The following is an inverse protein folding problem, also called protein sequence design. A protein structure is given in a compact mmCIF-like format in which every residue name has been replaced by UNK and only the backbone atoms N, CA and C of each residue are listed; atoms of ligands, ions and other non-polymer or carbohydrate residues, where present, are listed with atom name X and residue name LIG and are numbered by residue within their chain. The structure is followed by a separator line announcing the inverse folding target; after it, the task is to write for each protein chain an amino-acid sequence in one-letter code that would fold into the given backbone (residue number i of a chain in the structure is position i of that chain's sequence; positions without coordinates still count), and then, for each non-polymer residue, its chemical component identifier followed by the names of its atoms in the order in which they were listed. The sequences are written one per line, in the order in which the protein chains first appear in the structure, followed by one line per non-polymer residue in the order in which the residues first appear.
data_IF_467834161276
#
_entry.id   IF_467834161276
#
_cell.length_a   1.000
_cell.length_b   1.000
_cell.length_c   1.000
_cell.angle_alpha   90.00
_cell.angle_beta   90.00
_cell.angle_gamma   90.00
#
_symmetry.space_group_name_H-M   'P 1'
#
loop_
_entity.id
_entity.type
_entity.pdbx_description
1 polymer ?
#
# COMPACT_ATOMS: atom_id res chain seq x y z
N UNK A 1 -71.43 -21.55 7.56
CA UNK A 1 -70.19 -21.09 7.09
C UNK A 1 -69.69 -19.75 7.71
N UNK A 2 -69.03 -19.72 8.29
CA UNK A 2 -68.89 -18.41 9.32
C UNK A 2 -68.20 -17.62 8.59
N UNK A 3 -68.48 -16.36 9.05
CA UNK A 3 -68.12 -15.30 8.02
C UNK A 3 -66.58 -15.05 8.21
N UNK A 4 -65.64 -14.60 7.46
CA UNK A 4 -64.39 -13.92 7.41
C UNK A 4 -64.24 -13.23 8.65
N UNK A 5 -63.64 -13.49 9.60
CA UNK A 5 -63.36 -12.92 11.28
C UNK A 5 -62.24 -11.43 10.82
N UNK A 6 -61.95 -11.29 9.65
CA UNK A 6 -61.89 -9.78 8.83
C UNK A 6 -63.32 -9.26 8.87
N UNK A 7 -64.17 -9.38 8.47
CA UNK A 7 -65.67 -8.87 8.43
C UNK A 7 -66.50 -8.26 9.60
N UNK A 8 -65.43 -8.55 10.73
CA UNK A 8 -66.79 -8.09 11.98
C UNK A 8 -66.69 -6.44 12.66
N UNK A 9 -67.20 -5.87 13.00
CA UNK A 9 -67.34 -4.98 13.72
C UNK A 9 -66.21 -4.54 14.66
N UNK A 10 -65.50 -3.38 15.00
CA UNK A 10 -64.42 -3.27 15.77
C UNK A 10 -64.91 -3.18 17.09
N UNK A 11 -66.32 -2.91 17.45
CA UNK A 11 -66.55 -2.83 18.93
C UNK A 11 -67.11 -3.88 19.29
N UNK A 12 -67.06 -5.39 18.53
CA UNK A 12 -67.43 -6.49 18.87
C UNK A 12 -66.66 -7.76 18.32
N UNK A 13 -65.14 -7.50 18.21
CA UNK A 13 -63.74 -8.23 18.61
C UNK A 13 -63.72 -8.46 19.84
N UNK A 14 -63.87 -10.13 20.06
CA UNK A 14 -63.08 -10.53 21.17
C UNK A 14 -61.45 -10.71 21.30
N UNK A 15 -61.28 -11.09 22.32
CA UNK A 15 -60.08 -11.74 22.08
C UNK A 15 -59.30 -12.44 21.40
N UNK A 16 -60.72 -13.58 21.23
CA UNK A 16 -60.52 -15.09 20.31
C UNK A 16 -60.36 -14.56 19.17
N UNK A 17 -60.76 -13.38 18.35
CA UNK A 17 -61.36 -13.27 17.02
C UNK A 17 -59.70 -12.43 16.80
N UNK A 18 -59.00 -11.63 17.63
CA UNK A 18 -57.79 -11.10 17.73
C UNK A 18 -56.66 -12.08 17.17
N UNK A 19 -56.54 -13.11 18.06
CA UNK A 19 -55.73 -14.26 18.17
C UNK A 19 -56.16 -15.48 16.63
N UNK A 20 -57.20 -15.34 16.20
CA UNK A 20 -57.63 -15.95 15.06
C UNK A 20 -57.08 -15.62 13.78
N UNK A 21 -56.86 -13.73 13.97
CA UNK A 21 -56.57 -13.01 12.77
C UNK A 21 -55.30 -13.05 13.16
N UNK A 22 -54.62 -13.13 14.31
CA UNK A 22 -53.19 -13.05 14.54
C UNK A 22 -52.31 -14.37 13.56
N UNK A 23 -53.27 -15.47 13.88
CA UNK A 23 -52.73 -16.97 13.82
C UNK A 23 -52.80 -16.95 11.92
N UNK A 24 -54.15 -16.23 11.35
CA UNK A 24 -54.06 -16.44 9.66
C UNK A 24 -53.16 -15.60 8.94
N UNK A 25 -52.70 -14.24 9.56
CA UNK A 25 -51.70 -13.47 9.51
C UNK A 25 -50.55 -13.86 9.42
N UNK A 26 -50.37 -14.50 10.21
CA UNK A 26 -48.83 -15.15 10.61
C UNK A 26 -48.48 -16.18 9.58
N UNK A 27 -49.32 -17.45 9.51
CA UNK A 27 -49.43 -18.02 8.09
C UNK A 27 -49.42 -17.27 6.53
N UNK A 28 -49.53 -16.59 6.38
CA UNK A 28 -49.56 -16.17 5.11
C UNK A 28 -48.19 -15.05 5.16
N UNK A 29 -47.80 -14.21 6.08
CA UNK A 29 -46.40 -13.85 6.30
C UNK A 29 -45.29 -14.80 6.13
N UNK A 30 -45.26 -16.03 7.14
CA UNK A 30 -45.11 -17.47 6.73
C UNK A 30 -44.38 -17.29 5.34
N UNK A 31 -45.87 -18.29 5.05
CA UNK A 31 -45.44 -18.32 3.33
C UNK A 31 -45.33 -17.55 2.47
N UNK A 32 -45.27 -16.02 3.12
CA UNK A 32 -44.64 -14.88 2.10
C UNK A 32 -42.99 -15.45 2.01
N UNK A 33 -42.43 -15.62 3.34
CA UNK A 33 -41.31 -15.63 3.81
C UNK A 33 -40.74 -16.51 3.43
N UNK A 34 -41.03 -17.67 2.87
CA UNK A 34 -41.14 -18.78 2.33
C UNK A 34 -40.50 -18.96 0.91
N UNK A 35 -41.47 -18.49 0.20
CA UNK A 35 -41.37 -18.13 -1.02
C UNK A 35 -40.37 -16.90 -1.77
N UNK A 36 -40.35 -15.75 -0.80
CA UNK A 36 -39.39 -14.96 -0.98
C UNK A 36 -38.65 -14.24 -0.13
N UNK A 37 -38.14 -15.06 1.04
CA UNK A 37 -36.95 -14.85 1.94
C UNK A 37 -37.51 -14.13 3.00
N UNK A 38 -37.00 -14.07 4.27
CA UNK A 38 -36.53 -13.56 5.24
C UNK A 38 -36.70 -11.73 5.46
N UNK A 39 -36.11 -11.43 4.52
CA UNK A 39 -35.80 -9.97 4.24
C UNK A 39 -36.88 -9.14 3.57
N UNK A 40 -37.51 -9.96 3.07
CA UNK A 40 -38.81 -8.95 2.07
C UNK A 40 -39.89 -9.18 3.08
N UNK A 41 -40.09 -9.99 4.39
CA UNK A 41 -41.14 -9.42 5.58
C UNK A 41 -40.65 -8.70 6.43
N UNK A 42 -39.26 -8.59 7.02
CA UNK A 42 -38.44 -8.53 8.10
C UNK A 42 -39.02 -6.78 8.88
N UNK A 43 -39.11 -6.06 7.98
CA UNK A 43 -39.56 -5.01 8.36
C UNK A 43 -41.24 -4.39 8.33
N UNK A 44 -42.02 -5.71 8.30
CA UNK A 44 -43.15 -5.53 8.52
C UNK A 44 -43.88 -6.18 9.51
N UNK A 45 -43.22 -7.06 9.34
CA UNK A 45 -43.82 -7.89 11.21
C UNK A 45 -43.47 -7.58 12.42
N UNK A 46 -42.69 -6.85 12.61
CA UNK A 46 -43.25 -5.89 14.07
C UNK A 46 -44.26 -4.36 13.69
N UNK A 47 -44.33 -4.36 12.83
CA UNK A 47 -45.31 -3.30 12.53
C UNK A 47 -47.08 -4.24 12.68
N UNK A 48 -46.88 -5.12 12.13
CA UNK A 48 -48.03 -6.24 12.35
C UNK A 48 -48.60 -6.54 13.71
N UNK A 49 -47.23 -6.83 14.39
CA UNK A 49 -47.00 -7.48 15.64
C UNK A 49 -47.85 -6.03 16.82
N UNK A 50 -47.20 -4.93 16.12
CA UNK A 50 -47.66 -3.57 16.39
C UNK A 50 -49.39 -3.64 16.80
N UNK A 51 -49.65 -3.95 15.65
CA UNK A 51 -51.32 -3.43 15.52
C UNK A 51 -52.23 -4.56 16.37
N UNK A 52 -51.48 -5.42 16.04
CA UNK A 52 -52.39 -7.01 16.77
C UNK A 52 -52.32 -6.49 18.15
N UNK A 53 -51.10 -6.12 19.10
CA UNK A 53 -50.84 -5.89 20.46
C UNK A 53 -52.11 -4.93 20.51
N UNK A 54 -52.08 -3.92 20.33
CA UNK A 54 -53.20 -2.37 19.94
C UNK A 54 -54.84 -2.81 20.08
N UNK A 55 -54.93 -3.92 19.26
CA UNK A 55 -56.15 -4.70 19.09
C UNK A 55 -56.26 -5.59 20.16
N UNK A 56 -55.62 -6.32 20.70
CA UNK A 56 -55.50 -7.44 22.23
C UNK A 56 -56.09 -6.41 23.51
N UNK A 57 -55.38 -5.29 23.14
CA UNK A 57 -55.06 -3.69 24.83
C UNK A 57 -57.01 -3.34 24.21
N UNK A 58 -57.72 -3.19 22.99
CA UNK A 58 -58.73 -2.74 22.83
C UNK A 58 -59.66 -3.32 23.02
N UNK A 59 -59.80 -4.93 22.78
CA UNK A 59 -60.10 -6.44 23.16
C UNK A 59 -60.44 -6.40 24.56
N UNK A 60 -59.28 -6.65 25.25
CA UNK A 60 -59.63 -6.63 26.52
C UNK A 60 -60.04 -5.34 27.51
N UNK A 61 -59.61 -4.53 27.26
CA UNK A 61 -60.14 -3.21 28.02
C UNK A 61 -61.72 -3.15 27.56
N UNK A 62 -62.22 -3.26 26.50
CA UNK A 62 -63.85 -3.87 26.24
C UNK A 62 -64.47 -4.49 27.35
N UNK A 63 -63.93 -5.47 28.00
CA UNK A 63 -64.45 -6.31 29.25
C UNK A 63 -64.41 -5.49 30.64
N UNK A 64 -63.52 -4.72 30.71
CA UNK A 64 -63.18 -3.74 31.53
C UNK A 64 -64.71 -2.73 32.34
N UNK A 65 -65.26 -2.80 31.27
CA UNK A 65 -66.54 -1.63 31.30
C UNK A 65 -67.70 -2.32 32.27
N UNK A 66 -67.46 -3.23 33.11
CA UNK A 66 -68.21 -3.48 33.69
C UNK A 66 -69.48 -2.54 34.54
N UNK A 67 -70.34 -2.61 35.31
CA UNK A 67 -71.64 -2.10 35.17
C UNK A 67 -71.54 -0.53 35.54
N UNK A 68 -71.50 0.59 35.72
CA UNK A 68 -71.14 2.01 35.86
C UNK A 68 -71.38 2.12 37.41
N UNK A 69 -70.31 2.17 38.10
CA UNK A 69 -70.52 2.75 39.88
C UNK A 69 -71.49 2.92 40.55
N UNK A 70 -72.22 3.80 39.82
CA UNK A 70 -73.44 4.14 39.93
C UNK A 70 -74.52 3.21 40.63
N UNK A 71 -74.22 1.94 40.25
CA UNK A 71 -75.47 0.95 40.73
C UNK A 71 -74.87 0.12 41.83
N UNK A 72 -73.76 0.39 42.25
CA UNK A 72 -73.25 -0.39 43.71
C UNK A 72 -73.20 0.67 44.82
N UNK A 73 -73.31 1.91 43.87
CA UNK A 73 -73.49 3.24 44.96
C UNK A 73 -74.99 3.22 45.30
N UNK A 74 -75.69 2.80 44.67
CA UNK A 74 -77.31 3.14 44.98
C UNK A 74 -77.84 1.31 45.96
N UNK A 75 -77.05 0.57 45.64
CA UNK A 75 -76.79 -0.36 46.28
C UNK A 75 -76.31 -0.20 47.62
N UNK A 76 -75.30 -0.13 48.27
CA UNK A 76 -74.51 0.40 49.05
C UNK A 76 -75.34 1.35 50.20
N UNK A 77 -75.99 2.68 49.27
CA UNK A 77 -77.11 3.62 50.06
C UNK A 77 -78.68 2.93 50.59
N UNK A 78 -78.88 2.36 49.79
CA UNK A 78 -79.76 1.04 50.60
C UNK A 78 -79.93 0.39 51.68
N UNK A 79 -78.83 -0.43 51.90
CA UNK A 79 -78.99 -0.92 53.09
C UNK A 79 -77.78 -0.19 53.86
N UNK A 80 -77.95 1.08 53.97
CA UNK A 80 -77.50 1.72 55.23
C UNK A 80 -78.90 1.93 55.62
N UNK A 81 -80.44 2.31 54.73
CA UNK A 81 -81.10 3.01 55.71
C UNK A 81 -82.13 2.15 56.13
N UNK A 82 -81.93 0.92 56.35
CA UNK A 82 -82.20 -0.83 57.19
C UNK A 82 -82.43 -0.65 58.64
N UNK A 83 -81.01 -0.12 58.99
CA UNK A 83 -80.23 -0.61 60.31
C UNK A 83 -79.67 0.38 61.38
N UNK A 84 -81.18 1.00 61.52
CA UNK A 84 -80.88 2.40 62.61
C UNK A 84 -81.85 2.09 63.91
N UNK A 85 -81.18 0.98 64.62
CA UNK A 85 -81.36 0.83 66.14
C UNK A 85 -79.98 1.04 67.22
N UNK A 86 -79.68 2.18 68.05
CA UNK A 86 -79.16 2.60 69.08
C UNK A 86 -78.89 1.73 70.01
N UNK A 87 -77.62 1.04 70.79
CA UNK A 87 -76.91 1.30 72.23
C UNK A 87 -75.82 1.05 71.51
N UNK A 88 -74.59 1.60 71.58
CA UNK A 88 -73.18 1.97 71.93
C UNK A 88 -72.94 0.95 73.62
N UNK A 89 -72.28 -0.34 73.29
CA UNK A 89 -71.71 -0.93 74.23
C UNK A 89 -70.69 -0.92 74.90
N UNK A 90 -70.58 -0.54 76.24
CA UNK A 90 -69.11 0.69 76.30
C UNK A 90 -67.45 -0.81 76.03
N UNK A 91 -67.88 -2.00 75.85
CA UNK A 91 -67.11 -2.72 75.44
C UNK A 91 -66.22 -2.31 73.54
N UNK A 92 -67.55 -2.07 72.76
CA UNK A 92 -67.20 -1.32 71.61
C UNK A 92 -66.48 0.19 71.36
N UNK A 93 -66.85 1.25 72.49
CA UNK A 93 -65.49 2.63 72.75
C UNK A 93 -64.66 2.08 72.65
N UNK A 94 -64.29 1.05 73.84
CA UNK A 94 -62.75 0.99 74.18
C UNK A 94 -62.30 0.15 72.90
N UNK A 95 -62.73 -0.81 72.38
CA UNK A 95 -61.92 -1.42 70.71
C UNK A 95 -61.68 -0.69 70.09
N UNK A 96 -62.74 0.65 69.61
CA UNK A 96 -62.44 1.62 68.75
C UNK A 96 -61.17 2.56 69.15
N UNK A 97 -61.55 2.94 70.48
CA UNK A 97 -60.43 3.59 70.56
C UNK A 97 -58.94 2.85 70.75
N UNK A 98 -58.55 1.76 70.89
CA UNK A 98 -57.50 0.81 70.90
C UNK A 98 -57.35 0.39 69.06
N UNK A 99 -58.52 0.10 68.56
CA UNK A 99 -58.41 0.59 66.82
C UNK A 99 -57.85 1.63 66.41
N UNK A 100 -57.75 2.78 66.75
CA UNK A 100 -57.22 3.76 66.60
C UNK A 100 -56.00 4.01 66.80
N UNK A 101 -55.93 3.91 68.01
CA UNK A 101 -54.42 3.46 68.39
C UNK A 101 -53.25 2.97 67.70
N UNK A 102 -54.05 1.44 67.23
CA UNK A 102 -53.36 0.62 66.36
C UNK A 102 -52.82 1.17 64.78
N UNK A 103 -54.34 1.80 64.34
CA UNK A 103 -54.34 2.70 63.28
C UNK A 103 -53.15 3.69 63.03
N UNK A 104 -53.01 4.92 64.12
CA UNK A 104 -52.09 5.75 64.23
C UNK A 104 -50.66 5.05 64.49
N UNK A 105 -50.43 4.20 65.27
CA UNK A 105 -49.23 3.35 65.04
C UNK A 105 -48.70 2.89 63.64
N UNK A 106 -49.91 2.30 62.81
CA UNK A 106 -49.35 1.54 61.52
C UNK A 106 -49.28 2.86 60.71
N UNK A 107 -50.18 4.15 60.90
CA UNK A 107 -49.69 5.31 60.18
C UNK A 107 -48.48 5.67 59.67
N UNK A 108 -47.76 5.75 61.68
CA UNK A 108 -46.51 6.33 61.97
C UNK A 108 -45.34 5.61 61.32
N UNK A 109 -45.50 4.06 61.17
CA UNK A 109 -44.82 2.94 60.71
C UNK A 109 -45.04 3.09 59.34
N UNK A 110 -46.04 3.43 58.34
CA UNK A 110 -46.01 3.43 56.91
C UNK A 110 -45.19 4.80 56.51
N UNK A 111 -45.25 6.17 57.33
CA UNK A 111 -45.01 7.17 57.27
C UNK A 111 -43.34 7.22 57.51
N UNK A 112 -42.71 6.25 58.29
CA UNK A 112 -41.44 6.24 58.45
C UNK A 112 -40.94 5.03 57.13
N UNK A 113 -41.86 3.71 57.17
CA UNK A 113 -41.37 3.43 55.93
C UNK A 113 -41.42 4.20 54.74
N UNK A 114 -42.05 5.30 54.17
CA UNK A 114 -42.38 6.09 53.10
C UNK A 114 -40.62 7.06 52.74
N UNK A 115 -40.79 7.39 53.76
CA UNK A 115 -39.52 8.44 54.09
C UNK A 115 -37.88 7.54 54.17
N UNK A 116 -37.84 6.79 54.42
CA UNK A 116 -36.65 5.76 54.02
C UNK A 116 -36.99 5.39 52.81
N UNK A 117 -37.79 4.64 52.35
CA UNK A 117 -38.21 4.47 50.82
C UNK A 117 -37.56 5.65 50.04
N UNK A 118 -37.70 6.59 50.43
CA UNK A 118 -37.45 8.28 49.57
C UNK A 118 -36.17 8.34 49.37
N UNK A 119 -35.77 7.95 51.11
CA UNK A 119 -34.31 8.21 51.35
C UNK A 119 -33.29 7.23 50.62
N UNK A 120 -33.91 5.62 50.07
CA UNK A 120 -33.37 4.86 49.21
C UNK A 120 -33.02 5.12 48.30
N UNK A 121 -33.95 5.62 47.92
CA UNK A 121 -34.29 5.97 46.07
C UNK A 121 -33.30 7.13 45.80
N UNK A 122 -33.25 7.99 46.26
CA UNK A 122 -32.77 9.14 46.44
C UNK A 122 -31.02 8.59 46.55
N UNK A 123 -30.62 7.56 47.16
CA UNK A 123 -29.13 7.02 47.43
C UNK A 123 -28.91 6.55 46.28
N UNK A 124 -29.98 5.85 45.60
CA UNK A 124 -29.79 4.55 44.32
C UNK A 124 -29.41 5.41 43.03
N UNK A 125 -30.35 6.64 43.18
CA UNK A 125 -29.94 7.50 42.02
C UNK A 125 -28.47 8.30 42.24
N UNK A 126 -28.60 9.09 42.86
CA UNK A 126 -27.28 9.25 43.33
C UNK A 126 -26.14 8.38 42.68
N UNK A 127 -25.67 7.37 44.01
CA UNK A 127 -25.09 6.16 43.66
C UNK A 127 -25.06 5.57 41.36
N UNK A 128 -26.09 5.99 41.11
CA UNK A 128 -26.36 5.60 39.48
C UNK A 128 -25.66 6.49 39.08
N UNK A 129 -26.24 7.86 38.88
CA UNK A 129 -25.34 9.05 38.74
C UNK A 129 -23.83 9.21 38.73
N UNK A 130 -23.14 8.76 39.78
CA UNK A 130 -21.89 8.64 39.88
C UNK A 130 -21.43 7.98 39.40
N UNK A 131 -21.66 6.36 39.68
CA UNK A 131 -21.33 5.69 38.44
C UNK A 131 -21.32 5.58 37.03
N UNK A 132 -22.34 6.55 36.47
CA UNK A 132 -22.53 7.32 34.89
C UNK A 132 -21.30 7.91 34.87
N UNK A 133 -20.79 9.14 35.88
CA UNK A 133 -20.21 10.42 35.88
C UNK A 133 -18.70 9.64 35.73
N UNK A 134 -18.63 8.37 36.38
CA UNK A 134 -16.97 7.68 36.24
C UNK A 134 -16.62 6.81 35.16
N UNK A 135 -17.87 6.08 34.64
CA UNK A 135 -17.72 5.81 33.29
C UNK A 135 -18.05 6.87 32.21
N UNK A 136 -17.90 8.40 32.47
CA UNK A 136 -17.97 9.01 31.15
C UNK A 136 -15.99 9.76 31.30
N UNK A 137 -15.69 9.68 32.56
CA UNK A 137 -14.44 9.97 32.69
C UNK A 137 -13.60 9.00 32.18
N UNK A 138 -13.54 7.68 32.27
CA UNK A 138 -13.00 6.40 32.23
C UNK A 138 -12.79 6.60 30.17
N UNK A 139 -14.48 6.86 29.64
CA UNK A 139 -14.04 6.78 28.40
C UNK A 139 -13.26 8.03 27.91
N UNK A 140 -13.70 9.07 28.69
CA UNK A 140 -12.41 10.34 27.89
C UNK A 140 -11.15 9.96 27.68
N UNK A 141 -10.95 9.42 29.06
CA UNK A 141 -9.09 8.81 29.36
C UNK A 141 -8.61 7.44 28.55
N UNK A 142 -9.68 6.82 27.91
CA UNK A 142 -9.75 5.41 27.16
C UNK A 142 -9.46 6.79 25.62
N UNK A 143 -10.06 7.25 25.30
CA UNK A 143 -9.78 8.24 24.03
C UNK A 143 -9.31 9.00 23.69
N UNK A 144 -8.26 9.50 24.80
CA UNK A 144 -6.59 10.29 25.18
C UNK A 144 -5.87 9.50 24.63
N UNK A 145 -5.74 7.90 25.42
CA UNK A 145 -4.70 6.99 25.73
C UNK A 145 -5.01 6.67 24.01
N UNK A 146 -5.97 6.61 23.00
CA UNK A 146 -6.12 5.86 21.92
C UNK A 146 -5.67 6.58 21.00
N UNK A 147 -5.69 8.28 21.31
CA UNK A 147 -5.21 8.99 20.35
C UNK A 147 -3.70 9.21 20.30
N UNK A 148 -2.80 8.50 21.70
CA UNK A 148 -1.55 8.82 21.77
C UNK A 148 -0.92 7.44 21.58
N UNK A 149 -1.76 6.51 21.32
CA UNK A 149 -1.58 4.97 20.81
C UNK A 149 -1.39 5.00 19.56
N UNK A 150 -2.40 5.60 19.27
CA UNK A 150 -2.49 5.51 17.80
C UNK A 150 -1.36 6.79 17.05
N UNK A 151 -1.07 8.16 17.39
CA UNK A 151 0.22 8.70 17.32
C UNK A 151 1.59 8.22 17.33
N UNK A 152 1.87 7.04 18.69
CA UNK A 152 2.86 5.95 18.99
C UNK A 152 2.80 5.07 17.74
N UNK A 153 1.82 4.56 16.73
CA UNK A 153 1.69 3.66 16.19
C UNK A 153 2.18 4.16 14.85
N UNK A 154 1.70 5.59 14.20
CA UNK A 154 2.04 6.33 13.55
C UNK A 154 3.93 6.55 13.28
N UNK A 155 4.14 6.95 14.34
CA UNK A 155 5.52 7.19 15.10
C UNK A 155 6.55 6.27 14.28
N UNK A 156 6.15 5.10 15.30
CA UNK A 156 6.83 3.97 14.88
C UNK A 156 6.78 3.60 13.27
N UNK A 157 5.66 3.58 12.78
CA UNK A 157 5.59 3.02 11.27
C UNK A 157 6.63 4.45 10.10
N UNK A 158 6.72 5.53 10.87
CA UNK A 158 7.45 6.31 10.42
C UNK A 158 8.48 5.73 10.42
N UNK A 159 9.00 5.63 11.57
CA UNK A 159 10.86 5.21 11.86
C UNK A 159 11.04 3.80 10.95
N UNK A 160 10.11 3.87 11.18
CA UNK A 160 10.37 2.03 10.70
C UNK A 160 10.54 2.27 8.94
N UNK A 161 9.83 3.07 8.25
CA UNK A 161 10.09 3.34 6.98
C UNK A 161 11.90 4.12 6.91
N UNK A 162 11.93 5.03 7.68
CA UNK A 162 12.96 6.04 7.83
C UNK A 162 14.21 5.05 7.68
N UNK A 163 14.06 4.12 9.12
CA UNK A 163 15.25 3.23 9.00
C UNK A 163 15.46 2.28 7.74
N UNK A 164 13.93 1.59 7.06
CA UNK A 164 14.58 1.40 5.92
C UNK A 164 15.02 2.01 4.65
N UNK A 165 15.00 3.21 4.52
CA UNK A 165 15.97 3.99 3.74
C UNK A 165 16.92 4.13 4.16
N UNK A 166 17.53 4.05 5.04
CA UNK A 166 18.86 4.43 5.51
C UNK A 166 19.45 2.96 5.28
N UNK A 167 19.04 2.03 5.63
CA UNK A 167 19.75 0.69 5.23
C UNK A 167 20.06 0.27 3.37
N UNK A 168 18.91 0.86 2.71
CA UNK A 168 19.15 0.46 1.25
C UNK A 168 20.31 1.77 0.93
N UNK A 169 20.61 3.03 1.78
CA UNK A 169 21.62 3.80 1.67
C UNK A 169 22.95 2.81 1.88
N UNK A 170 22.63 2.35 2.96
CA UNK A 170 24.02 1.35 3.82
C UNK A 170 24.09 0.47 2.73
N UNK A 171 23.36 -0.09 2.10
CA UNK A 171 23.34 -1.49 1.11
C UNK A 171 24.17 -0.54 0.22
N UNK A 172 23.82 0.20 -0.62
CA UNK A 172 24.36 0.90 -1.78
C UNK A 172 25.67 1.29 -1.71
N UNK A 173 26.12 2.02 -0.57
CA UNK A 173 27.45 2.36 -0.44
C UNK A 173 28.30 1.06 -0.01
N UNK A 174 27.99 0.25 0.73
CA UNK A 174 28.54 -1.25 0.57
C UNK A 174 28.84 -2.03 -0.84
N UNK A 175 27.97 -1.80 -1.60
CA UNK A 175 28.14 -1.92 -3.02
C UNK A 175 29.22 -1.25 -3.62
N UNK A 176 29.01 0.07 -3.41
CA UNK A 176 30.31 1.06 -4.43
C UNK A 176 31.35 0.63 -3.52
N UNK A 177 31.56 0.48 -2.56
CA UNK A 177 32.72 -0.10 -1.69
C UNK A 177 33.62 -1.05 -2.11
N UNK A 178 32.82 -2.51 -2.29
CA UNK A 178 33.36 -3.65 -2.84
C UNK A 178 33.16 -3.67 -4.11
N UNK A 179 32.65 -2.76 -4.96
CA UNK A 179 32.92 -2.55 -6.69
C UNK A 179 34.52 -1.65 -6.80
N UNK A 180 34.60 -0.74 -5.93
CA UNK A 180 35.70 -0.46 -5.46
C UNK A 180 37.12 -1.09 -5.26
N UNK A 181 37.06 -2.22 -4.39
CA UNK A 181 38.06 -2.98 -3.67
C UNK A 181 38.16 -4.36 -4.65
N UNK A 182 37.78 -4.50 -5.71
CA UNK A 182 37.55 -5.26 -6.71
C UNK A 182 38.33 -4.75 -7.69
N UNK A 183 38.29 -3.32 -8.29
CA UNK A 183 38.82 -2.78 -9.49
C UNK A 183 40.19 -2.48 -8.15
N UNK A 184 40.06 -2.07 -7.40
CA UNK A 184 41.74 -2.20 -6.49
C UNK A 184 42.51 -3.11 -6.87
N UNK A 185 42.08 -4.34 -6.49
CA UNK A 185 42.62 -5.99 -7.06
C UNK A 185 42.87 -6.03 -8.41
N UNK A 186 42.09 -5.76 -9.14
CA UNK A 186 42.57 -5.65 -10.16
C UNK A 186 43.74 -4.74 -10.76
N UNK A 187 43.83 -3.53 -10.23
CA UNK A 187 44.98 -2.75 -10.10
C UNK A 187 46.01 -3.41 -9.80
N UNK A 188 46.30 -3.87 -8.50
CA UNK A 188 47.01 -4.64 -8.15
C UNK A 188 47.12 -5.52 -8.85
N UNK A 189 46.73 -6.59 -9.14
CA UNK A 189 47.31 -7.43 -10.17
C UNK A 189 47.73 -7.07 -11.78
N UNK A 190 46.66 -6.11 -12.05
CA UNK A 190 47.58 -4.97 -13.12
C UNK A 190 49.30 -4.68 -13.15
N UNK A 191 49.65 -4.30 -11.97
CA UNK A 191 50.33 -3.58 -11.63
C UNK A 191 51.66 -4.54 -11.31
N UNK A 192 51.53 -5.73 -10.82
CA UNK A 192 52.15 -7.05 -10.72
C UNK A 192 52.59 -7.90 -12.18
N UNK A 193 51.70 -8.08 -12.93
CA UNK A 193 51.44 -8.27 -14.04
C UNK A 193 53.19 -7.23 -14.86
N UNK A 194 52.79 -5.99 -15.46
CA UNK A 194 53.28 -5.11 -15.59
C UNK A 194 54.80 -5.07 -14.79
N UNK A 195 54.94 -4.87 -13.71
CA UNK A 195 56.46 -5.44 -13.26
C UNK A 195 56.66 -6.53 -13.46
N UNK A 196 56.21 -7.72 -13.60
CA UNK A 196 57.02 -8.89 -13.65
C UNK A 196 57.39 -8.94 -15.29
N UNK A 197 56.54 -8.42 -16.65
CA UNK A 197 56.71 -7.99 -17.91
C UNK A 197 58.06 -7.55 -17.70
N UNK A 198 58.31 -5.96 -17.53
CA UNK A 198 59.32 -5.15 -17.53
C UNK A 198 60.74 -5.86 -16.61
N UNK A 199 60.43 -6.61 -15.49
CA UNK A 199 61.86 -7.31 -14.96
C UNK A 199 62.10 -8.42 -15.80
N UNK A 200 61.35 -8.92 -16.60
CA UNK A 200 61.64 -10.23 -17.66
C UNK A 200 62.78 -9.36 -18.44
N UNK A 201 61.97 -8.23 -19.25
CA UNK A 201 62.36 -7.33 -20.60
C UNK A 201 63.73 -6.86 -19.82
N UNK A 202 64.18 -6.08 -18.88
CA UNK A 202 65.23 -6.56 -18.08
C UNK A 202 66.43 -7.05 -18.41
N UNK A 203 65.76 -8.19 -17.87
CA UNK A 203 66.78 -9.43 -17.93
C UNK A 203 67.15 -9.55 -18.76
N UNK A 204 66.06 -10.05 -20.17
CA UNK A 204 66.74 -10.13 -21.31
C UNK A 204 67.90 -9.29 -22.25
N UNK A 205 67.60 -7.81 -21.61
CA UNK A 205 68.58 -6.80 -22.17
C UNK A 205 69.71 -7.54 -21.29
N UNK A 206 70.00 -7.48 -20.38
CA UNK A 206 71.58 -7.13 -19.74
C UNK A 206 71.54 -9.27 -19.73
N UNK A 207 71.19 -9.71 -20.72
CA UNK A 207 71.56 -10.97 -21.17
C UNK A 207 72.27 -10.62 -22.37
N UNK A 208 71.41 -10.26 -23.19
CA UNK A 208 72.14 -9.72 -24.43
C UNK A 208 72.89 -8.64 -24.25
N UNK A 209 73.58 -7.73 -23.76
CA UNK A 209 74.36 -7.19 -23.47
C UNK A 209 75.94 -8.13 -23.04
N UNK A 210 75.29 -8.60 -22.19
CA UNK A 210 76.32 -9.73 -21.57
C UNK A 210 77.20 -10.66 -22.81
N UNK A 211 75.95 -11.16 -23.69
CA UNK A 211 76.59 -11.88 -24.96
C UNK A 211 77.42 -11.23 -26.04
N UNK A 212 77.03 -9.65 -26.53
CA UNK A 212 77.55 -8.56 -27.37
C UNK A 212 78.98 -8.33 -26.18
N UNK A 213 78.99 -7.81 -25.36
CA UNK A 213 80.21 -7.86 -24.57
C UNK A 213 80.94 -9.12 -24.80
N UNK A 214 80.95 -10.23 -24.75
CA UNK A 214 81.56 -11.77 -24.87
C UNK A 214 81.68 -12.04 -26.16
N UNK A 215 81.31 -11.14 -27.53
CA UNK A 215 81.37 -11.51 -28.74
C UNK A 215 82.63 -10.22 -29.22
N UNK A 216 82.80 -9.10 -28.23
CA UNK A 216 83.54 -7.70 -28.79
C UNK A 216 84.67 -8.43 -27.97
N UNK A 217 84.81 -8.79 -27.11
CA UNK A 217 86.26 -9.76 -26.36
C UNK A 217 86.92 -10.73 -26.73
N UNK A 218 85.80 -11.57 -27.79
CA UNK A 218 86.23 -12.46 -28.88
C UNK A 218 87.31 -11.94 -29.74
N UNK A 219 86.58 -10.88 -30.36
CA UNK A 219 86.80 -9.68 -31.41
C UNK A 219 87.98 -9.52 -30.81
N UNK A 220 88.22 -8.95 -30.44
CA UNK A 220 89.38 -8.12 -29.82
C UNK A 220 90.35 -8.72 -29.23
N UNK A 221 90.46 -10.01 -28.96
CA UNK A 221 91.51 -10.93 -29.01
C UNK A 221 91.80 -11.61 -30.27
N UNK A 222 91.01 -11.76 -31.01
CA UNK A 222 91.21 -12.11 -32.49
C UNK A 222 91.98 -10.93 -33.51
N UNK A 223 91.59 -9.78 -33.55
CA UNK A 223 92.36 -8.54 -33.55
C UNK A 223 94.10 -8.45 -33.33
N UNK A 224 94.03 -8.65 -31.73
CA UNK A 224 95.35 -9.20 -31.08
C UNK A 224 96.06 -10.02 -31.98
N UNK A 225 95.59 -11.38 -31.54
CA UNK A 225 96.23 -12.40 -32.62
C UNK A 225 96.46 -12.07 -33.93
N UNK A 226 95.61 -10.94 -34.16
CA UNK A 226 96.45 -10.81 -36.63
C UNK A 226 97.23 -9.97 -36.18
N UNK A 227 97.23 -8.73 -35.56
CA UNK A 227 98.11 -8.08 -34.90
C UNK A 227 99.77 -8.30 -34.38
N UNK A 228 99.71 -9.31 -33.69
CA UNK A 228 100.83 -10.46 -33.14
C UNK A 228 101.41 -11.27 -34.35
N UNK A 229 100.23 -11.78 -35.18
CA UNK A 229 100.63 -12.52 -36.50
C UNK A 229 101.63 -11.63 -37.71
N UNK A 230 101.09 -10.30 -37.87
CA UNK A 230 101.32 -9.07 -38.46
C UNK A 230 102.82 -8.57 -38.12
N UNK A 231 103.59 -9.28 -37.16
CA UNK A 231 105.19 -8.95 -37.18
C UNK A 231 105.98 -9.76 -38.15
N UNK A 232 105.50 -9.34 -39.29
CA UNK A 232 106.48 -9.55 -40.26
C UNK A 232 106.38 -7.93 -40.91
N UNK A 233 107.84 -7.53 -41.17
CA UNK A 233 107.87 -6.14 -41.73
C UNK A 233 107.49 -6.00 -43.32
N UNK A 234 106.34 -5.62 -44.04
CA UNK A 234 106.16 -5.26 -45.04
C UNK A 234 105.57 -3.68 -44.70
N UNK A 235 106.58 -2.52 -45.38
CA UNK A 235 106.04 -1.12 -45.55
C UNK A 235 105.19 -1.45 -46.89
N UNK A 236 104.30 -0.15 -46.85
CA UNK A 236 103.68 0.83 -47.79
C UNK A 236 102.38 1.37 -46.89
N UNK A 237 102.32 2.90 -46.72
CA UNK A 237 100.60 3.33 -46.51
C UNK A 237 100.63 3.31 -48.14
N UNK A 238 99.00 3.23 -48.04
CA UNK A 238 98.12 4.31 -48.15
C UNK A 238 96.89 4.00 -48.07
N UNK A 239 95.87 5.10 -47.42
CA UNK A 239 94.15 5.37 -47.03
C UNK A 239 93.18 5.37 -48.49
N UNK A 240 92.27 4.54 -48.72
CA UNK A 240 91.39 5.43 -48.54
C UNK A 240 89.98 4.21 -48.83
N UNK A 241 89.09 5.26 -48.00
CA UNK A 241 88.04 4.37 -47.41
C UNK A 241 87.15 4.23 -48.52
N UNK A 242 86.19 3.38 -48.36
CA UNK A 242 85.08 2.80 -49.64
C UNK A 242 83.84 3.75 -48.37
N UNK A 243 83.11 4.48 -48.59
CA UNK A 243 82.05 4.72 -47.97
C UNK A 243 81.02 5.31 -49.23
N UNK A 244 79.68 4.03 -49.37
CA UNK A 244 78.83 4.05 -50.20
C UNK A 244 77.65 5.26 -49.72
N UNK A 245 77.61 6.25 -50.55
CA UNK A 245 75.97 6.52 -51.24
C UNK A 245 75.46 7.02 -50.49
N UNK A 246 75.31 8.64 -50.51
CA UNK A 246 74.20 9.46 -50.14
C UNK A 246 74.11 10.47 -51.28
N UNK A 247 72.65 9.81 -52.21
CA UNK A 247 72.52 10.75 -52.68
C UNK A 247 72.28 12.46 -53.61
N UNK A 248 72.09 13.04 -54.37
CA UNK A 248 70.51 13.33 -55.32
C UNK A 248 71.34 14.06 -56.53
N UNK A 249 70.54 13.36 -57.46
CA UNK A 249 70.43 15.15 -58.48
C UNK A 249 69.57 14.36 -59.69
N UNK A 250 68.30 14.75 -60.15
CA UNK A 250 67.62 14.96 -61.24
C UNK A 250 67.34 13.93 -62.30
N UNK A 251 66.30 13.58 -62.32
CA UNK A 251 65.54 13.85 -63.77
C UNK A 251 63.58 13.98 -63.45
N UNK A 252 63.16 15.42 -64.32
CA UNK A 252 61.48 15.82 -63.86
C UNK A 252 60.75 14.82 -64.39
N UNK A 253 59.53 14.96 -63.72
CA UNK A 253 58.35 14.92 -64.42
C UNK A 253 57.32 15.52 -63.65
N UNK A 254 56.26 16.41 -63.66
CA UNK A 254 55.59 17.01 -63.17
C UNK A 254 54.39 16.69 -62.60
N UNK A 255 54.12 16.16 -61.16
CA UNK A 255 52.64 15.70 -61.40
C UNK A 255 52.55 16.21 -59.64
N UNK A 256 51.18 17.02 -59.52
CA UNK A 256 50.59 17.44 -58.38
C UNK A 256 50.54 16.23 -57.58
N UNK A 257 51.39 16.33 -56.72
CA UNK A 257 50.78 15.66 -55.70
C UNK A 257 50.58 16.42 -54.22
N UNK A 258 49.69 16.84 -53.79
CA UNK A 258 49.90 17.82 -52.76
C UNK A 258 50.33 16.61 -51.53
N UNK A 259 51.74 17.14 -51.32
CA UNK A 259 52.38 16.22 -49.96
C UNK A 259 52.38 16.81 -48.91
N UNK A 260 51.40 16.30 -48.22
CA UNK A 260 51.56 16.48 -46.47
C UNK A 260 52.96 16.59 -46.43
N UNK A 261 53.48 17.56 -45.47
CA UNK A 261 54.59 17.17 -44.74
C UNK A 261 54.67 16.19 -43.71
N UNK A 262 55.93 16.02 -43.09
CA UNK A 262 55.98 14.84 -42.44
C UNK A 262 55.37 15.66 -40.87
N UNK A 263 55.51 16.58 -41.13
CA UNK A 263 54.81 17.55 -39.86
C UNK A 263 53.25 18.29 -39.81
N UNK A 264 52.32 18.13 -40.45
CA UNK A 264 51.28 18.12 -41.39
C UNK A 264 50.22 16.63 -41.02
N UNK A 265 51.49 15.76 -41.22
CA UNK A 265 50.89 14.01 -41.13
C UNK A 265 50.68 14.03 -39.38
N UNK A 266 51.48 14.55 -38.67
CA UNK A 266 51.64 14.26 -37.29
C UNK A 266 50.51 15.31 -36.55
N UNK A 267 50.37 16.38 -37.32
CA UNK A 267 49.46 17.61 -36.72
C UNK A 267 48.01 16.61 -37.13
N UNK A 268 47.30 16.42 -38.15
CA UNK A 268 46.67 15.35 -38.63
C UNK A 268 46.15 14.13 -37.85
N UNK A 269 47.12 13.46 -37.50
CA UNK A 269 46.48 12.40 -36.66
C UNK A 269 46.85 12.94 -35.19
N UNK A 270 47.05 13.84 -35.06
CA UNK A 270 47.07 14.31 -33.64
C UNK A 270 45.50 15.04 -33.23
N UNK A 271 45.07 15.83 -34.33
CA UNK A 271 43.56 16.33 -34.74
C UNK A 271 42.72 15.15 -34.62
N UNK A 272 43.00 14.38 -35.30
CA UNK A 272 41.92 12.43 -35.63
C UNK A 272 41.93 12.25 -34.19
N UNK A 273 43.19 11.91 -33.66
CA UNK A 273 42.97 11.48 -31.88
C UNK A 273 41.91 12.39 -30.92
N UNK A 274 42.24 13.21 -31.00
CA UNK A 274 41.33 14.76 -30.23
C UNK A 274 39.78 14.58 -30.73
N UNK A 275 39.53 14.45 -32.30
CA UNK A 275 38.60 14.55 -32.45
C UNK A 275 37.92 13.03 -32.50
N UNK A 276 38.51 11.68 -32.31
CA UNK A 276 38.18 10.61 -31.73
C UNK A 276 37.81 10.38 -30.31
N UNK A 277 38.50 11.16 -29.07
CA UNK A 277 38.31 11.02 -27.66
C UNK A 277 37.02 12.21 -27.83
N UNK A 278 36.71 13.06 -28.69
CA UNK A 278 35.77 13.83 -28.59
C UNK A 278 34.45 13.53 -29.04
N UNK A 279 34.58 12.64 -30.25
CA UNK A 279 33.45 11.59 -30.42
C UNK A 279 32.73 10.57 -29.79
N UNK A 280 34.01 10.28 -28.39
CA UNK A 280 33.68 9.44 -27.93
C UNK A 280 32.99 9.78 -26.30
N UNK A 281 33.16 11.47 -26.20
CA UNK A 281 32.77 11.34 -24.90
C UNK A 281 31.38 12.05 -25.21
N UNK A 282 31.09 12.21 -26.78
CA UNK A 282 29.57 12.45 -26.82
C UNK A 282 29.10 11.88 -27.41
N UNK A 283 29.58 10.61 -27.70
CA UNK A 283 28.63 9.57 -28.12
C UNK A 283 28.20 9.00 -26.46
N UNK A 284 29.19 8.90 -25.76
CA UNK A 284 28.96 8.68 -24.37
C UNK A 284 27.28 9.23 -24.02
N UNK A 285 27.68 10.92 -24.12
CA UNK A 285 26.31 11.60 -23.59
C UNK A 285 25.45 11.33 -24.51
N UNK A 286 25.32 10.58 -25.47
CA UNK A 286 24.15 10.71 -26.14
C UNK A 286 23.55 8.96 -25.88
N UNK A 287 24.40 8.45 -25.40
CA UNK A 287 23.69 6.97 -24.87
C UNK A 287 23.25 7.46 -23.56
N UNK A 288 23.89 8.09 -23.18
CA UNK A 288 23.28 8.57 -21.12
C UNK A 288 22.02 9.18 -21.46
N UNK A 289 21.83 10.01 -22.30
CA UNK A 289 20.69 10.55 -22.51
C UNK A 289 19.49 10.10 -23.08
N UNK A 290 19.95 9.00 -24.12
CA UNK A 290 19.08 7.63 -24.70
C UNK A 290 18.56 7.08 -23.41
N UNK A 291 19.58 6.51 -22.62
CA UNK A 291 19.05 5.57 -21.48
C UNK A 291 18.22 6.22 -20.03
N UNK A 292 18.63 7.65 -20.31
CA UNK A 292 18.45 8.22 -18.67
C UNK A 292 17.13 9.34 -19.19
N UNK A 293 16.73 10.05 -20.61
CA UNK A 293 15.92 10.55 -20.66
C UNK A 293 14.75 10.06 -21.71
N UNK A 294 15.19 9.26 -22.47
CA UNK A 294 14.27 8.34 -23.41
C UNK A 294 13.49 7.13 -23.09
N UNK A 295 14.10 6.78 -22.11
CA UNK A 295 13.38 5.60 -21.60
C UNK A 295 12.82 5.70 -19.76
N UNK A 296 12.99 6.90 -19.25
CA UNK A 296 12.37 7.08 -17.88
C UNK A 296 11.24 7.15 -17.61
N UNK A 297 10.18 6.07 -17.12
CA UNK A 297 8.96 5.90 -16.80
C UNK A 297 8.21 7.33 -16.35
N UNK A 298 8.91 8.18 -15.90
CA UNK A 298 8.91 9.28 -15.30
C UNK A 298 7.84 10.37 -16.22
N UNK A 299 8.08 10.29 -17.49
CA UNK A 299 8.08 10.80 -18.56
C UNK A 299 6.65 10.39 -19.52
N UNK A 300 5.83 11.64 -19.27
CA UNK A 300 4.61 10.73 -20.14
C UNK A 300 4.58 10.05 -21.58
N UNK A 301 4.37 9.56 -21.79
CA UNK A 301 4.19 8.65 -22.83
C UNK A 301 4.39 9.15 -24.22
N UNK A 302 3.29 10.45 -24.17
CA UNK A 302 2.83 11.08 -25.38
C UNK A 302 4.36 12.27 -25.58
N UNK A 303 4.84 12.51 -24.69
CA UNK A 303 6.02 13.54 -25.03
C UNK A 303 6.78 13.13 -25.14
N UNK A 304 7.21 12.14 -24.80
CA UNK A 304 8.11 10.80 -25.24
C UNK A 304 8.28 10.50 -26.64
N UNK A 305 6.65 10.01 -27.31
CA UNK A 305 6.63 9.71 -28.76
C UNK A 305 6.73 10.91 -29.91
N UNK A 306 6.18 12.41 -29.22
CA UNK A 306 6.06 13.71 -29.74
C UNK A 306 7.50 13.93 -29.90
N UNK A 307 8.54 14.05 -28.73
CA UNK A 307 10.41 14.23 -29.02
C UNK A 307 10.82 13.48 -29.76
N UNK A 308 9.82 11.88 -29.61
CA UNK A 308 11.22 10.94 -30.72
C UNK A 308 10.53 10.99 -31.78
N UNK A 309 9.64 11.48 -32.51
CA UNK A 309 8.75 12.15 -33.78
C UNK A 309 10.25 13.07 -34.59
N UNK A 310 10.08 14.67 -33.92
CA UNK A 310 10.89 15.51 -33.92
C UNK A 310 12.01 15.18 -34.13
N UNK A 311 12.67 14.15 -33.23
CA UNK A 311 14.25 14.11 -33.11
C UNK A 311 13.77 13.12 -34.98
N UNK A 312 13.20 12.13 -34.66
CA UNK A 312 13.70 11.83 -36.41
C UNK A 312 13.64 12.73 -37.88
N UNK A 313 12.80 13.76 -37.31
CA UNK A 313 12.16 14.79 -38.58
C UNK A 313 13.75 15.60 -38.70
N UNK A 314 14.34 16.08 -37.47
CA UNK A 314 15.75 16.46 -37.58
C UNK A 314 16.66 15.33 -38.29
N UNK A 315 16.77 14.40 -37.59
CA UNK A 315 17.74 13.38 -38.54
C UNK A 315 17.31 13.36 -39.86
N UNK A 316 16.33 13.66 -40.38
CA UNK A 316 15.82 13.31 -41.56
C UNK A 316 16.23 14.54 -42.62
N UNK A 317 16.19 15.88 -41.65
CA UNK A 317 17.04 17.14 -42.19
C UNK A 317 17.91 17.58 -42.35
N UNK A 318 19.30 16.87 -41.23
CA UNK A 318 20.45 16.80 -41.07
C UNK A 318 21.00 15.68 -42.19
N UNK A 319 20.29 14.78 -42.40
CA UNK A 319 21.00 13.99 -43.64
C UNK A 319 20.75 14.30 -44.76
N UNK A 320 19.71 14.92 -45.21
CA UNK A 320 19.30 15.71 -46.35
C UNK A 320 20.85 16.81 -46.50
N UNK A 321 20.79 17.48 -45.75
CA UNK A 321 21.68 18.24 -45.38
C UNK A 321 23.39 17.99 -46.02
N UNK A 322 23.67 16.92 -45.17
CA UNK A 322 24.83 16.03 -45.39
C UNK A 322 24.87 15.47 -46.65
N UNK A 323 23.57 14.66 -47.65
CA UNK A 323 23.85 14.26 -48.72
C UNK A 323 23.29 15.37 -49.92
N UNK A 324 23.34 17.00 -49.07
CA UNK A 324 23.06 17.82 -50.89
C UNK A 324 21.74 17.67 -51.19
N UNK A 325 20.83 17.22 -50.73
CA UNK A 325 19.37 17.23 -51.32
C UNK A 325 18.85 17.73 -50.97
N UNK A 326 18.14 18.90 -52.03
CA UNK A 326 16.86 19.70 -51.29
C UNK A 326 15.68 19.67 -50.80
N UNK A 327 15.45 20.29 -49.96
CA UNK A 327 14.25 20.05 -48.53
C UNK A 327 13.30 20.14 -49.13
N UNK A 328 12.71 19.01 -49.61
CA UNK A 328 10.92 19.19 -50.50
C UNK A 328 10.08 18.96 -49.22
N UNK A 329 9.04 20.09 -49.09
CA UNK A 329 8.34 20.15 -47.48
C UNK A 329 7.62 18.91 -47.59
N UNK A 330 7.77 18.18 -46.36
CA UNK A 330 7.18 17.12 -46.36
C UNK A 330 5.39 17.46 -45.83
N UNK A 331 5.04 16.65 -46.65
CA UNK A 331 3.49 16.46 -47.12
C UNK A 331 3.21 15.98 -45.36
N UNK A 332 2.33 16.75 -45.26
CA UNK A 332 1.20 16.40 -44.12
C UNK A 332 -0.19 15.01 -44.56
N UNK A 333 0.46 14.33 -43.97
CA UNK A 333 -0.75 13.06 -43.98
C UNK A 333 0.13 12.04 -42.72
N UNK A 334 -1.32 11.57 -42.03
CA UNK A 334 -1.20 11.29 -40.62
C UNK A 334 -1.32 12.27 -39.53
N UNK A 335 -2.45 13.37 -40.00
CA UNK A 335 -3.49 13.17 -38.91
C UNK A 335 -4.64 12.14 -39.30
N UNK A 336 -5.19 11.86 -37.70
CA UNK A 336 -6.34 11.01 -37.64
C UNK A 336 -6.15 9.33 -37.34
N UNK A 337 -5.43 9.11 -36.03
CA UNK A 337 -6.31 7.97 -35.47
C UNK A 337 -6.24 8.01 -33.83
N UNK A 338 -6.91 9.45 -33.94
CA UNK A 338 -7.82 8.74 -32.70
C UNK A 338 -9.17 8.83 -32.84
N UNK A 339 -9.61 7.45 -32.15
CA UNK A 339 -10.78 6.53 -32.09
C UNK A 339 -10.50 5.84 -32.90
N UNK A 340 -10.09 4.65 -32.15
CA UNK A 340 -11.29 3.18 -32.30
C UNK A 340 -10.36 2.10 -31.35
N UNK A 341 -10.78 2.39 -30.23
CA UNK A 341 -11.33 0.77 -29.55
C UNK A 341 -11.47 -0.09 -30.53
N UNK A 342 -10.54 -1.28 -30.61
CA UNK A 342 -10.42 -2.93 -30.36
C UNK A 342 -10.60 -3.32 -29.28
N UNK A 343 -11.97 -3.98 -28.69
CA UNK A 343 -11.63 -4.38 -27.06
C UNK A 343 -10.92 -5.77 -26.95
N UNK A 344 -10.32 -5.30 -25.59
CA UNK A 344 -10.33 -6.85 -25.02
C UNK A 344 -8.89 -6.42 -24.17
N UNK A 345 -9.02 -6.15 -22.85
CA UNK A 345 -10.12 -6.61 -21.65
C UNK A 345 -9.74 -5.99 -20.47
N UNK A 346 -10.29 -5.74 -19.00
CA UNK A 346 -10.38 -5.27 -18.13
C UNK A 346 -11.43 -3.94 -17.83
N UNK A 347 -12.59 -4.38 -17.09
CA UNK A 347 -13.53 -3.44 -16.41
C UNK A 347 -12.99 -3.38 -15.04
N UNK A 348 -12.58 -1.98 -14.65
CA UNK A 348 -12.97 -1.43 -13.77
C UNK A 348 -12.44 -0.06 -13.20
N UNK A 349 -12.57 0.88 -14.11
CA UNK A 349 -12.42 2.37 -13.82
C UNK A 349 -13.73 2.53 -13.76
N UNK A 350 -14.81 3.25 -12.33
CA UNK A 350 -15.77 4.10 -12.23
C UNK A 350 -15.84 5.27 -12.04
N UNK A 351 -16.67 6.02 -13.71
CA UNK A 351 -16.63 8.06 -13.54
C UNK A 351 -17.02 8.43 -12.74
N UNK A 352 -16.72 9.67 -12.57
CA UNK A 352 -17.02 10.36 -10.47
C UNK A 352 -18.60 10.68 -10.55
N UNK A 353 -19.18 9.91 -9.38
CA UNK A 353 -20.63 9.75 -9.09
C UNK A 353 -21.47 11.01 -9.06
N UNK A 354 -22.82 10.98 -9.92
CA UNK A 354 -23.48 11.83 -9.97
C UNK A 354 -24.34 12.04 -8.81
N UNK A 355 -24.76 13.43 -8.21
CA UNK A 355 -25.12 14.28 -6.79
C UNK A 355 -26.30 13.52 -6.67
N UNK A 356 -27.19 13.16 -7.66
CA UNK A 356 -28.46 12.11 -7.83
C UNK A 356 -28.23 10.88 -7.05
N UNK A 357 -27.13 9.88 -7.10
CA UNK A 357 -26.82 9.51 -6.81
C UNK A 357 -26.80 8.87 -4.82
N UNK A 358 -26.79 10.10 -4.41
CA UNK A 358 -26.72 10.50 -2.98
C UNK A 358 -28.04 10.54 -2.27
N UNK A 359 -29.18 10.63 -2.99
CA UNK A 359 -30.57 11.09 -2.51
C UNK A 359 -31.45 9.36 -2.36
N UNK A 360 -30.66 8.36 -2.65
CA UNK A 360 -31.35 7.27 -2.47
C UNK A 360 -30.33 6.06 -2.07
N UNK A 361 -28.82 6.83 -1.40
CA UNK A 361 -28.06 5.73 -1.04
C UNK A 361 -28.34 4.71 0.07
N UNK A 362 -29.80 5.05 0.54
CA UNK A 362 -30.34 3.78 1.59
C UNK A 362 -30.79 2.52 1.88
N UNK A 363 -31.22 2.73 0.17
CA UNK A 363 -32.08 1.66 -0.41
C UNK A 363 -31.05 0.83 -1.41
N UNK A 364 -30.01 0.90 -1.80
CA UNK A 364 -29.08 -0.04 -2.62
C UNK A 364 -27.70 -0.08 -2.01
N UNK A 365 -27.69 -0.22 -0.34
CA UNK A 365 -27.06 -1.39 0.04
C UNK A 365 -27.25 -2.71 -0.60
N UNK A 366 -26.93 -3.30 -1.11
CA UNK A 366 -26.54 -4.46 -2.02
C UNK A 366 -25.89 -5.29 0.03
N UNK A 367 -26.54 -6.32 0.50
CA UNK A 367 -25.68 -7.06 1.43
C UNK A 367 -24.43 -7.54 0.22
N UNK A 368 -23.86 -7.01 0.12
CA UNK A 368 -22.31 -7.55 0.05
C UNK A 368 -21.43 -8.19 0.88
N UNK A 369 -21.26 -9.80 0.48
CA UNK A 369 -20.51 -10.60 1.17
C UNK A 369 -19.86 -10.05 2.14
N UNK A 370 -19.63 -10.69 3.63
CA UNK A 370 -18.83 -10.65 4.15
C UNK A 370 -17.04 -10.57 3.89
N UNK A 371 -16.73 -9.72 4.06
CA UNK A 371 -15.32 -10.41 4.26
C UNK A 371 -15.09 -10.95 5.86
N UNK A 372 -14.71 -11.91 5.32
CA UNK A 372 -14.11 -13.31 6.54
C UNK A 372 -13.83 -12.59 7.98
N UNK A 373 -14.83 -12.78 9.29
CA UNK A 373 -13.99 -12.34 10.54
C UNK A 373 -13.13 -13.59 10.87
N UNK A 374 -12.13 -13.11 10.55
CA UNK A 374 -11.01 -14.18 11.32
C UNK A 374 -10.61 -15.72 10.52
N UNK A 375 -9.10 -15.88 9.91
CA UNK A 375 -8.73 -16.72 10.32
C UNK A 375 -8.08 -16.46 11.74
N UNK A 376 -8.74 -16.63 12.96
CA UNK A 376 -8.34 -17.45 13.92
C UNK A 376 -8.02 -18.73 13.61
N UNK A 377 -6.10 -18.72 13.38
CA UNK A 377 -5.51 -19.47 13.44
C UNK A 377 -5.89 -20.49 15.10
N UNK A 378 -6.56 -21.69 15.06
CA UNK A 378 -6.64 -22.34 16.39
C UNK A 378 -4.82 -23.11 16.46
N UNK A 379 -5.23 -22.58 18.29
CA UNK A 379 -3.80 -23.24 18.97
C UNK A 379 -3.34 -24.56 19.20
N UNK A 380 -4.62 -24.98 18.08
CA UNK A 380 -4.31 -26.47 17.86
C UNK A 380 -3.43 -27.12 16.60
N UNK A 381 -3.14 -25.90 16.15
CA UNK A 381 -2.43 -26.59 14.53
C UNK A 381 -1.03 -26.30 14.38
N UNK A 382 -0.51 -25.18 15.26
CA UNK A 382 1.09 -24.59 15.52
C UNK A 382 1.39 -25.54 16.37
N UNK A 383 0.62 -26.42 17.36
CA UNK A 383 1.33 -27.50 18.04
C UNK A 383 1.53 -29.22 17.36
N UNK A 384 1.34 -29.26 16.12
CA UNK A 384 1.42 -30.27 15.51
C UNK A 384 2.73 -30.05 14.54
N UNK A 385 3.23 -28.51 14.28
CA UNK A 385 4.62 -28.60 13.38
C UNK A 385 5.93 -28.68 13.90
N UNK A 386 5.44 -27.96 15.52
CA UNK A 386 6.63 -28.64 16.06
C UNK A 386 6.99 -29.95 16.36
N UNK A 387 6.30 -30.65 15.78
CA UNK A 387 6.45 -32.24 17.42
C UNK A 387 6.91 -33.42 15.27
N UNK A 388 6.86 -32.72 14.44
CA UNK A 388 7.49 -33.68 13.23
C UNK A 388 9.25 -32.60 12.82
N UNK A 389 9.67 -32.02 13.92
CA UNK A 389 11.04 -31.59 13.52
C UNK A 389 11.86 -32.24 14.70
N UNK A 390 12.05 -33.24 15.44
CA UNK A 390 12.93 -33.86 16.24
C UNK A 390 12.81 -35.42 16.06
N UNK A 391 14.06 -35.95 15.73
CA UNK A 391 14.56 -37.22 15.80
C UNK A 391 14.49 -38.55 15.42
N UNK A 392 15.57 -39.08 14.55
CA UNK A 392 15.66 -39.97 13.94
C UNK A 392 17.11 -40.29 13.02
N UNK A 393 17.78 -40.10 13.59
CA UNK A 393 19.51 -41.07 13.41
C UNK A 393 19.36 -42.23 13.32
N UNK A 394 20.59 -42.75 12.49
CA UNK A 394 21.00 -44.50 12.14
C UNK A 394 19.95 -45.16 10.93
N UNK A 395 21.28 -45.09 9.81
CA UNK A 395 21.60 -46.62 9.51
C UNK A 395 22.99 -46.13 8.67
#
# INVERSE_FOLDING_TARGET
MEAPVWLRAPSSLSLEDVYSMAKSLGSELQQLTEQYGPESVSGVVPQVVRVLELLEGFAATGRERGPPEHELLIRAVQSMHMGRDERPAPDLEQKLLEAQKKEHELQNQLSQLTEENQKLLVQLTETKSQGECVAREERELMLKLKVVVDKQRDEIRSLTHEIQQKNRDTEALQEQLNRFMNMNEDLRRKVAVVHTQLKSSLQRKTDLENLLQERQKEMDSMLQKFSAAQVVPDKNMNTSACKSLEQTGNDKTPSNQLCFTKEDVKHIVQERNELKTNLFLVNEELQYYHRELLNDERIPSLLLRGMKSAIRKQRKKIKAKMLGIVESPSSSDDEHTWTQTTATDCVDAKPPDSKIKSLFGMWYQKPEAEPGPWEIINDKEIKMIEKEGGGGDIV
#
